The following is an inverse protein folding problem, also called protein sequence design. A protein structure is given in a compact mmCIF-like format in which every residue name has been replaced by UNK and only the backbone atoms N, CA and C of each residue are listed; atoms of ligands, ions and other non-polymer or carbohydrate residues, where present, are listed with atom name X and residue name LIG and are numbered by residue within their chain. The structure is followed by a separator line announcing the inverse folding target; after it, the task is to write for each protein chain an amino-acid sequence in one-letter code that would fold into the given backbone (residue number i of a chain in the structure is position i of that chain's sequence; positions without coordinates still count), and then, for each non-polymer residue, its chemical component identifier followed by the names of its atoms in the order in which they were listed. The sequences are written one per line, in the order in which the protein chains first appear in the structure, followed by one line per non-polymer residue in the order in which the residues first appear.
data_IF_557372462576
#
_entry.id   IF_557372462576
#
_cell.length_a   1.000
_cell.length_b   1.000
_cell.length_c   1.000
_cell.angle_alpha   90.00
_cell.angle_beta   90.00
_cell.angle_gamma   90.00
#
_symmetry.space_group_name_H-M   'P 1'
#
loop_
_entity.id
_entity.type
_entity.pdbx_description
1 polymer ?
#
# COMPACT_ATOMS: atom_id res chain seq x y z
N UNK A 1 49.04 -0.86 42.77
CA UNK A 1 48.04 -0.64 43.80
C UNK A 1 46.49 0.71 43.11
N UNK A 2 46.22 0.60 41.84
CA UNK A 2 45.69 1.76 41.71
C UNK A 2 44.56 0.21 40.82
N UNK A 3 44.32 -0.70 40.75
CA UNK A 3 43.11 -1.61 40.46
C UNK A 3 42.11 -1.69 41.16
N UNK A 4 42.48 -1.77 42.37
CA UNK A 4 41.60 -2.00 43.32
C UNK A 4 40.59 -1.28 43.46
N UNK A 5 40.96 0.47 43.41
CA UNK A 5 40.04 1.38 44.07
C UNK A 5 39.13 1.55 42.64
N UNK A 6 39.33 1.12 41.84
CA UNK A 6 38.34 1.31 40.71
C UNK A 6 37.13 0.60 40.61
N UNK A 7 37.41 -0.85 40.78
CA UNK A 7 36.26 -2.01 41.40
C UNK A 7 35.53 -1.47 42.67
N UNK A 8 35.91 -0.60 43.79
CA UNK A 8 35.30 -0.42 44.80
C UNK A 8 34.29 0.68 44.46
N UNK A 9 34.83 1.46 43.20
CA UNK A 9 33.58 2.91 43.01
C UNK A 9 32.33 2.43 42.51
N UNK A 10 32.66 1.40 41.86
CA UNK A 10 31.75 0.98 40.91
C UNK A 10 30.74 -0.32 41.20
N UNK A 11 31.33 -0.99 42.72
CA UNK A 11 30.79 -1.82 43.16
C UNK A 11 29.35 -0.80 44.20
N UNK A 12 30.20 0.44 44.95
CA UNK A 12 29.41 1.55 45.60
C UNK A 12 28.62 2.06 44.69
N UNK A 13 28.53 2.46 43.48
CA UNK A 13 27.49 2.92 42.31
C UNK A 13 26.91 2.26 42.33
N UNK A 14 27.04 0.75 42.14
CA UNK A 14 25.78 -0.17 41.89
C UNK A 14 25.27 -0.41 42.85
N UNK A 15 25.60 -0.26 44.30
CA UNK A 15 24.58 -0.57 46.03
C UNK A 15 23.92 0.71 45.59
N UNK A 16 24.40 1.87 45.48
CA UNK A 16 23.38 3.46 45.80
C UNK A 16 21.91 3.06 44.91
N UNK A 17 21.96 2.67 43.73
CA UNK A 17 20.98 2.29 42.27
C UNK A 17 20.19 1.03 43.54
N UNK A 18 20.98 0.15 44.14
CA UNK A 18 19.80 -0.77 44.68
C UNK A 18 19.57 -0.28 45.91
N UNK A 19 20.25 0.37 46.57
CA UNK A 19 20.19 1.29 48.00
C UNK A 19 19.00 2.19 47.96
N UNK A 20 18.55 2.96 46.83
CA UNK A 20 17.61 3.82 46.97
C UNK A 20 16.18 3.03 46.61
N UNK A 21 16.25 1.77 46.68
CA UNK A 21 14.96 0.81 46.40
C UNK A 21 14.56 0.50 47.79
N UNK A 22 15.10 0.63 49.26
CA UNK A 22 14.84 0.40 50.11
C UNK A 22 14.85 1.04 51.51
N UNK A 23 14.82 2.18 50.97
CA UNK A 23 14.53 3.18 52.52
C UNK A 23 12.77 3.33 52.43
N UNK A 24 12.11 2.61 53.31
CA UNK A 24 10.99 2.73 53.93
C UNK A 24 11.04 3.99 55.17
N UNK A 25 11.10 4.74 54.86
CA UNK A 25 10.70 6.40 55.12
C UNK A 25 9.57 6.19 55.68
N UNK A 26 9.26 6.11 57.34
CA UNK A 26 8.68 5.84 58.44
C UNK A 26 8.77 7.86 58.91
N UNK A 27 8.21 9.02 58.01
CA UNK A 27 8.30 10.08 57.93
C UNK A 27 7.11 10.39 58.97
N UNK A 28 6.68 11.55 59.45
CA UNK A 28 5.68 11.69 60.05
C UNK A 28 4.52 12.16 59.61
N UNK A 29 3.09 10.97 60.02
CA UNK A 29 2.04 11.25 59.53
C UNK A 29 1.48 12.28 59.40
N UNK A 30 0.42 12.56 58.50
CA UNK A 30 -0.86 13.32 58.76
C UNK A 30 -0.35 15.22 58.88
N UNK A 31 -0.17 15.21 57.47
CA UNK A 31 0.15 17.15 56.74
C UNK A 31 0.27 16.98 55.14
N UNK A 32 1.52 16.04 55.04
CA UNK A 32 1.89 16.14 53.56
C UNK A 32 0.84 15.43 52.52
N UNK A 33 0.57 14.66 52.77
CA UNK A 33 -0.75 13.81 52.30
C UNK A 33 -0.96 13.83 50.81
N UNK A 34 -1.90 15.24 51.50
CA UNK A 34 -3.02 15.99 50.49
C UNK A 34 -2.50 16.57 49.44
N UNK A 35 -1.32 17.41 49.34
CA UNK A 35 -0.29 18.13 48.46
C UNK A 35 0.59 16.91 47.17
N UNK A 36 0.86 16.11 48.17
CA UNK A 36 1.75 14.63 47.56
C UNK A 36 1.14 14.42 46.60
N UNK A 37 0.07 13.90 47.00
CA UNK A 37 -0.79 12.87 46.32
C UNK A 37 -1.52 13.49 44.88
N UNK A 38 -1.89 14.67 44.88
CA UNK A 38 -2.48 15.76 44.20
C UNK A 38 -1.02 16.07 43.06
N UNK A 39 -0.17 16.09 43.12
CA UNK A 39 0.96 16.46 42.15
C UNK A 39 1.22 15.02 41.63
N UNK A 40 1.57 13.60 42.26
CA UNK A 40 1.27 12.76 41.74
C UNK A 40 0.27 12.28 40.86
N UNK A 41 -1.09 12.22 40.85
CA UNK A 41 -2.23 12.45 40.26
C UNK A 41 -2.20 13.20 39.03
N UNK A 42 -1.49 14.80 39.15
CA UNK A 42 -1.13 15.43 37.86
C UNK A 42 -0.58 14.68 37.15
N UNK A 43 0.54 14.81 37.58
CA UNK A 43 1.87 13.51 36.36
C UNK A 43 1.26 12.59 35.90
N UNK A 44 0.15 12.11 36.58
CA UNK A 44 0.01 10.47 35.92
C UNK A 44 -0.70 11.06 34.71
N UNK A 45 -1.65 11.63 35.16
CA UNK A 45 -2.84 12.28 34.30
C UNK A 45 -1.98 12.88 32.75
N UNK A 46 -1.19 14.24 32.75
CA UNK A 46 -0.40 14.30 31.98
C UNK A 46 0.22 13.24 31.13
N UNK A 47 0.81 12.22 31.95
CA UNK A 47 1.25 10.63 31.45
C UNK A 47 0.88 9.85 30.41
N UNK A 48 -0.71 9.74 30.83
CA UNK A 48 -1.48 9.24 30.41
C UNK A 48 -2.01 9.77 29.12
N UNK A 49 -2.48 11.16 29.28
CA UNK A 49 -2.92 12.13 28.03
C UNK A 49 -1.56 12.19 26.86
N UNK A 50 -0.07 12.45 27.02
CA UNK A 50 0.92 12.16 26.12
C UNK A 50 1.07 10.71 25.63
N UNK A 51 0.65 10.01 26.10
CA UNK A 51 0.62 8.21 25.98
C UNK A 51 -0.29 8.10 24.77
N UNK A 52 -1.96 8.66 25.76
CA UNK A 52 -3.03 8.36 24.71
C UNK A 52 -2.93 9.35 23.16
N UNK A 53 -2.57 10.23 23.26
CA UNK A 53 -1.84 10.97 21.88
C UNK A 53 -1.21 10.75 21.11
N UNK A 54 -0.32 10.06 21.37
CA UNK A 54 0.77 8.99 21.00
C UNK A 54 0.33 7.99 20.04
N UNK A 55 -0.59 6.94 21.04
CA UNK A 55 -1.36 6.02 20.67
C UNK A 55 -2.24 6.03 19.36
N UNK A 56 -3.20 7.76 19.40
CA UNK A 56 -3.64 7.56 18.17
C UNK A 56 -3.35 7.93 17.04
N UNK A 57 -1.80 8.67 17.02
CA UNK A 57 -0.78 9.04 15.75
C UNK A 57 -1.29 8.58 14.43
N UNK A 58 -0.79 6.75 14.58
CA UNK A 58 -1.27 5.75 13.01
C UNK A 58 -2.76 6.15 13.05
N UNK A 59 -3.62 6.10 13.67
CA UNK A 59 -4.89 6.56 13.21
C UNK A 59 -5.27 7.76 11.97
N UNK A 60 -4.56 8.93 13.12
CA UNK A 60 -4.89 10.09 12.82
C UNK A 60 -4.13 10.44 11.05
N UNK A 61 -3.23 9.27 11.20
CA UNK A 61 -2.00 9.59 9.66
C UNK A 61 -2.97 9.11 8.44
N UNK A 62 -3.74 7.71 8.72
CA UNK A 62 -4.36 7.37 8.32
C UNK A 62 -5.93 7.76 7.76
N UNK A 63 -6.40 8.53 8.25
CA UNK A 63 -7.81 9.54 8.20
C UNK A 63 -7.07 10.61 7.66
N UNK A 64 -6.39 11.26 7.71
CA UNK A 64 -5.61 12.81 7.09
C UNK A 64 -5.28 12.19 6.05
N UNK A 65 -4.86 10.95 5.55
CA UNK A 65 -4.31 10.94 3.95
C UNK A 65 -5.20 9.86 3.29
N UNK A 66 -6.70 9.80 4.07
CA UNK A 66 -7.58 9.14 3.28
C UNK A 66 -7.51 7.64 2.57
N UNK A 67 -6.95 6.80 3.09
CA UNK A 67 -6.42 6.05 3.03
C UNK A 67 -7.45 5.00 2.92
N UNK A 68 -7.54 4.01 1.90
CA UNK A 68 -8.58 3.16 0.91
C UNK A 68 -8.93 2.26 2.56
N UNK A 69 -7.69 1.84 3.08
CA UNK A 69 -7.99 0.65 4.71
C UNK A 69 -7.41 1.61 5.62
N UNK A 70 -8.23 2.41 5.88
CA UNK A 70 -8.36 3.76 7.01
C UNK A 70 -9.10 2.82 8.24
N UNK A 71 -10.27 2.06 7.58
CA UNK A 71 -10.97 1.33 8.56
C UNK A 71 -10.05 0.01 9.34
N UNK A 72 -9.63 -0.25 8.15
CA UNK A 72 -8.50 -1.68 8.99
C UNK A 72 -7.15 -1.17 9.59
N UNK A 73 -6.58 0.00 9.56
CA UNK A 73 -5.39 0.32 10.45
C UNK A 73 -6.37 0.66 11.48
N UNK A 74 -7.46 1.12 11.97
CA UNK A 74 -7.92 2.00 12.90
C UNK A 74 -8.33 0.59 13.79
N UNK A 75 -8.67 -0.49 13.17
CA UNK A 75 -9.06 -2.20 13.66
C UNK A 75 -7.79 -2.63 14.35
N UNK A 76 -6.74 -2.70 13.77
CA UNK A 76 -5.33 -3.03 13.89
C UNK A 76 -4.71 -2.33 15.39
N UNK A 77 -4.67 -1.00 15.40
CA UNK A 77 -4.27 -0.41 16.05
C UNK A 77 -4.98 -0.22 17.74
N UNK A 78 -6.25 -0.74 17.65
CA UNK A 78 -7.29 -0.64 19.02
C UNK A 78 -6.76 -2.12 19.42
N UNK A 79 -7.27 -2.96 18.27
CA UNK A 79 -6.74 -4.78 19.11
C UNK A 79 -5.33 -4.90 19.35
N UNK A 80 -3.90 -4.48 18.22
CA UNK A 80 -2.70 -4.57 18.76
C UNK A 80 -2.25 -3.53 19.07
N UNK A 81 -2.10 -2.53 18.51
CA UNK A 81 -1.68 -1.00 19.39
C UNK A 81 -1.17 -1.19 20.95
N UNK A 82 -1.38 -2.35 21.83
CA UNK A 82 -0.85 -2.04 23.04
C UNK A 82 0.28 -2.88 23.07
N UNK A 83 0.52 -4.00 21.72
CA UNK A 83 1.75 -4.96 21.82
C UNK A 83 3.09 -3.97 21.29
N UNK A 84 3.07 -2.68 20.99
CA UNK A 84 4.25 -1.90 20.25
C UNK A 84 4.35 -2.38 18.71
N UNK A 85 4.33 -3.42 18.70
CA UNK A 85 4.31 -4.13 17.46
C UNK A 85 3.02 -3.91 16.31
N UNK A 86 2.11 -4.00 17.08
CA UNK A 86 0.96 -3.50 16.18
C UNK A 86 0.87 -2.12 16.02
N UNK A 87 1.34 -1.10 16.85
CA UNK A 87 1.67 0.15 16.69
C UNK A 87 2.44 0.51 15.86
N UNK A 88 3.48 -0.18 15.54
CA UNK A 88 4.39 0.47 14.48
C UNK A 88 4.33 -0.52 13.34
N UNK A 89 3.22 -1.76 13.36
CA UNK A 89 2.83 -2.21 11.80
C UNK A 89 1.61 -1.25 11.65
N UNK A 90 1.06 -0.51 12.39
CA UNK A 90 -0.34 0.28 11.75
C UNK A 90 0.28 1.54 11.51
N UNK A 91 1.59 2.08 11.84
CA UNK A 91 2.17 3.10 11.43
C UNK A 91 2.68 2.61 10.07
N UNK A 92 3.33 2.10 9.88
CA UNK A 92 3.57 1.34 8.52
C UNK A 92 2.85 1.45 7.62
N UNK A 93 1.97 0.79 7.48
CA UNK A 93 0.59 0.89 6.91
C UNK A 93 0.00 1.92 6.73
N UNK A 94 0.05 2.57 7.60
CA UNK A 94 -0.90 3.94 7.56
C UNK A 94 0.01 4.72 6.53
N UNK A 95 1.18 4.78 6.42
CA UNK A 95 2.08 5.25 5.68
C UNK A 95 2.43 4.69 4.19
N UNK A 96 1.85 3.13 3.71
CA UNK A 96 2.28 2.48 2.59
C UNK A 96 0.70 3.18 1.41
N UNK A 97 1.40 3.81 0.54
CA UNK A 97 -0.02 3.96 -0.29
C UNK A 97 -0.27 2.92 -0.61
N UNK A 98 -1.22 1.76 -0.77
CA UNK A 98 -1.15 0.90 -1.93
C UNK A 98 -2.32 1.20 -2.57
N UNK A 99 -2.04 1.68 -4.03
CA UNK A 99 -2.52 2.25 -5.55
C UNK A 99 -3.38 0.93 -5.80
N UNK A 100 -4.72 0.88 -5.24
CA UNK A 100 -5.78 -0.28 -6.21
C UNK A 100 -6.36 0.72 -6.25
N UNK A 101 -6.75 0.76 -7.61
CA UNK A 101 -7.55 1.92 -8.73
C UNK A 101 -9.00 1.18 -8.53
N UNK A 102 -10.08 2.18 -8.35
CA UNK A 102 -11.56 1.90 -8.39
C UNK A 102 -12.29 1.04 -8.85
N UNK A 103 -11.50 0.85 -10.49
CA UNK A 103 -11.64 0.06 -11.76
C UNK A 103 -10.92 -0.86 -11.67
N UNK A 104 -10.82 -2.06 -10.58
CA UNK A 104 -10.18 -3.27 -10.81
C UNK A 104 -9.49 -3.33 -12.27
N UNK A 105 -8.02 -3.01 -11.86
CA UNK A 105 -7.47 -2.55 -13.26
C UNK A 105 -6.17 -2.92 -12.15
N UNK A 106 -5.72 -3.33 -11.88
CA UNK A 106 -4.28 -4.24 -11.29
C UNK A 106 -4.06 -5.37 -12.09
N UNK A 107 -3.22 -5.85 -13.17
CA UNK A 107 -3.03 -6.85 -13.80
C UNK A 107 -2.75 -6.56 -15.55
N UNK A 108 -3.14 -5.71 -15.82
CA UNK A 108 -2.83 -4.70 -17.16
C UNK A 108 -1.83 -3.36 -17.22
N UNK A 109 -1.12 -3.59 -16.36
CA UNK A 109 0.27 -2.29 -16.16
C UNK A 109 1.70 -2.99 -15.65
N UNK A 110 1.55 -4.37 -15.05
CA UNK A 110 2.99 -4.62 -15.17
C UNK A 110 3.50 -5.51 -16.54
N UNK A 111 4.20 -4.54 -17.53
CA UNK A 111 5.01 -4.93 -18.29
C UNK A 111 5.12 -5.55 -19.25
N UNK A 112 3.63 -6.72 -19.44
CA UNK A 112 3.55 -7.85 -20.37
C UNK A 112 2.30 -7.01 -21.48
N UNK A 113 1.59 -5.95 -20.94
CA UNK A 113 0.57 -5.60 -21.92
C UNK A 113 0.71 -4.40 -22.43
N UNK A 114 1.91 -4.15 -23.02
CA UNK A 114 2.54 -2.98 -24.26
C UNK A 114 2.12 -2.76 -25.42
N UNK A 115 1.02 -4.21 -25.50
CA UNK A 115 0.62 -4.20 -27.01
C UNK A 115 -1.06 -4.41 -27.45
N UNK A 116 -1.67 -3.95 -25.66
CA UNK A 116 -2.98 -4.22 -25.73
C UNK A 116 -3.24 -2.85 -25.12
N UNK A 117 -2.57 -1.97 -24.76
CA UNK A 117 -2.62 -0.37 -23.86
C UNK A 117 -2.09 0.52 -24.34
N UNK A 118 -1.27 0.61 -25.70
CA UNK A 118 -0.77 1.75 -26.23
C UNK A 118 -1.98 2.92 -27.05
N UNK A 119 -2.51 4.27 -26.48
CA UNK A 119 -2.99 4.83 -27.58
C UNK A 119 -2.21 5.54 -28.33
N UNK A 120 -0.28 5.12 -28.10
CA UNK A 120 0.48 6.12 -29.68
C UNK A 120 -0.02 5.62 -30.74
N UNK A 121 -1.03 6.61 -31.48
CA UNK A 121 -0.84 6.37 -32.79
C UNK A 121 0.20 6.36 -33.25
N UNK A 122 1.08 5.30 -34.25
CA UNK A 122 2.20 5.67 -34.81
C UNK A 122 1.52 6.15 -35.55
N UNK A 123 2.08 7.17 -36.15
CA UNK A 123 1.99 7.75 -37.49
C UNK A 123 2.27 6.68 -38.95
N UNK A 124 1.36 6.19 -39.57
CA UNK A 124 2.04 5.74 -40.07
C UNK A 124 2.65 6.48 -41.07
N UNK A 125 3.77 6.19 -41.16
CA UNK A 125 4.94 7.06 -42.39
C UNK A 125 3.70 6.03 -43.48
N UNK A 126 2.52 7.48 -44.11
CA UNK A 126 2.10 7.45 -45.71
C UNK A 126 2.90 6.99 -46.23
N UNK A 127 3.22 5.56 -46.69
CA UNK A 127 4.05 5.07 -47.90
C UNK A 127 3.76 6.68 -48.93
N UNK A 128 4.05 7.47 -48.82
CA UNK A 128 4.41 8.82 -50.02
C UNK A 128 3.53 8.29 -51.05
N UNK A 129 2.49 9.27 -50.92
CA UNK A 129 1.92 9.67 -52.20
C UNK A 129 2.28 9.47 -53.64
N UNK A 130 1.67 8.43 -53.61
CA UNK A 130 2.39 7.45 -55.12
C UNK A 130 0.85 7.59 -55.59
N UNK A 131 0.06 9.21 -55.40
CA UNK A 131 -1.36 9.21 -56.41
C UNK A 131 -2.26 8.32 -55.50
N UNK A 132 -3.51 9.00 -55.14
CA UNK A 132 -4.75 8.15 -54.89
C UNK A 132 -4.64 7.01 -56.42
N UNK A 133 -4.35 5.77 -56.55
CA UNK A 133 -5.21 5.01 -57.59
C UNK A 133 -6.57 5.31 -58.05
N UNK A 134 -7.08 5.69 -58.59
CA UNK A 134 -8.59 6.28 -58.93
C UNK A 134 -9.26 4.63 -59.09
N UNK A 135 -8.58 3.42 -59.13
CA UNK A 135 -8.96 2.08 -59.50
C UNK A 135 -9.54 1.06 -57.80
N UNK A 136 -8.81 2.17 -57.09
CA UNK A 136 -9.05 0.96 -55.71
C UNK A 136 -10.28 1.52 -55.43
N UNK A 137 -11.41 0.98 -55.78
CA UNK A 137 -12.66 0.75 -55.06
C UNK A 137 -13.01 0.45 -53.93
N UNK A 138 -13.40 0.63 -53.08
CA UNK A 138 -13.80 0.30 -51.52
C UNK A 138 -14.24 -1.67 -51.80
N UNK A 139 -13.03 -2.07 -51.35
CA UNK A 139 -13.25 -3.66 -51.10
C UNK A 139 -14.59 -4.26 -50.82
N UNK A 140 -15.94 -3.95 -51.41
CA UNK A 140 -17.05 -3.79 -50.82
C UNK A 140 -17.73 -4.71 -51.94
N UNK A 141 -16.86 -5.56 -52.60
CA UNK A 141 -17.93 -6.15 -53.50
C UNK A 141 -17.37 -7.71 -52.61
N UNK A 142 -18.58 -8.64 -51.95
CA UNK A 142 -18.58 -10.02 -51.73
C UNK A 142 -18.09 -11.08 -52.02
N UNK A 143 -17.78 -10.77 -53.44
CA UNK A 143 -16.81 -11.94 -53.89
C UNK A 143 -15.06 -12.28 -53.75
N UNK A 144 -15.07 -10.90 -53.76
CA UNK A 144 -13.55 -10.56 -53.30
C UNK A 144 -12.92 -11.13 -51.55
N UNK A 145 -14.14 -10.53 -50.78
CA UNK A 145 -14.32 -11.02 -49.83
C UNK A 145 -14.39 -12.57 -49.39
N UNK A 146 -14.56 -13.12 -50.29
CA UNK A 146 -15.07 -14.43 -50.43
C UNK A 146 -13.94 -15.69 -50.96
N UNK A 147 -12.78 -14.82 -51.36
CA UNK A 147 -11.83 -15.49 -52.28
C UNK A 147 -10.75 -15.46 -50.92
N UNK A 148 -10.68 -14.35 -50.01
CA UNK A 148 -9.98 -14.15 -49.27
C UNK A 148 -10.46 -14.89 -47.77
N UNK A 149 -11.19 -15.36 -48.20
CA UNK A 149 -11.56 -16.26 -46.21
C UNK A 149 -11.61 -17.86 -47.52
N UNK A 150 -11.06 -18.10 -48.32
CA UNK A 150 -10.83 -19.37 -49.17
C UNK A 150 -9.16 -19.48 -48.66
N UNK A 151 -8.74 -18.26 -48.90
CA UNK A 151 -7.01 -18.62 -49.11
C UNK A 151 -6.54 -18.68 -47.55
N UNK A 152 -7.50 -18.29 -46.58
CA UNK A 152 -7.15 -18.17 -44.83
C UNK A 152 -7.80 -19.30 -44.91
N UNK A 153 -8.44 -20.53 -45.09
CA UNK A 153 -8.66 -21.96 -45.00
C UNK A 153 -7.76 -22.88 -45.65
N UNK A 154 -7.20 -22.34 -46.36
CA UNK A 154 -6.18 -23.18 -47.18
C UNK A 154 -4.50 -23.19 -46.78
N UNK A 155 -4.47 -22.13 -46.17
CA UNK A 155 -3.67 -21.62 -45.25
C UNK A 155 -3.84 -22.04 -44.00
N UNK A 156 -5.05 -23.10 -43.64
CA UNK A 156 -5.22 -23.69 -42.34
C UNK A 156 -5.53 -22.89 -41.29
N UNK A 157 -4.95 -21.63 -41.25
CA UNK A 157 -5.53 -20.81 -40.49
C UNK A 157 -7.05 -20.10 -39.92
N UNK A 158 -8.08 -21.08 -40.54
CA UNK A 158 -9.32 -20.99 -40.27
C UNK A 158 -10.00 -22.56 -40.36
N UNK A 159 -10.39 -23.23 -39.37
CA UNK A 159 -10.99 -24.13 -39.40
C UNK A 159 -12.69 -24.12 -40.52
N UNK A 160 -12.91 -25.37 -41.04
CA UNK A 160 -14.30 -25.19 -41.20
C UNK A 160 -15.35 -25.21 -41.44
N UNK A 161 -15.63 -25.14 -39.99
CA UNK A 161 -17.07 -24.51 -39.16
C UNK A 161 -16.71 -23.11 -38.88
N UNK A 162 -15.63 -22.47 -38.69
CA UNK A 162 -15.62 -21.18 -38.70
C UNK A 162 -15.57 -20.26 -39.98
N UNK A 163 -15.22 -20.98 -40.98
CA UNK A 163 -15.37 -20.74 -42.40
C UNK A 163 -17.22 -20.48 -43.11
N UNK A 164 -17.87 -21.33 -42.70
CA UNK A 164 -19.19 -21.49 -42.43
C UNK A 164 -20.08 -20.23 -42.11
N UNK A 165 -19.22 -19.52 -40.85
CA UNK A 165 -19.78 -18.66 -40.45
C UNK A 165 -20.02 -16.98 -40.69
N UNK A 166 -18.60 -17.52 -41.47
CA UNK A 166 -18.17 -16.12 -41.94
C UNK A 166 -18.50 -16.06 -43.28
N UNK A 167 -18.64 -16.95 -44.11
CA UNK A 167 -19.37 -17.16 -45.28
C UNK A 167 -20.44 -16.32 -45.46
N UNK A 168 -21.40 -16.97 -44.35
CA UNK A 168 -22.71 -16.61 -43.88
C UNK A 168 -22.96 -15.52 -43.97
N UNK A 169 -22.19 -14.07 -43.34
CA UNK A 169 -22.16 -12.99 -42.67
C UNK A 169 -21.59 -12.15 -43.94
N UNK A 170 -21.04 -12.26 -45.16
CA UNK A 170 -20.29 -12.16 -46.44
C UNK A 170 -21.63 -11.73 -47.45
N UNK A 171 -22.41 -12.85 -47.54
CA UNK A 171 -23.81 -13.51 -48.04
C UNK A 171 -24.95 -12.78 -47.69
N UNK A 172 -24.89 -12.26 -46.01
CA UNK A 172 -26.13 -11.45 -46.02
C UNK A 172 -26.33 -9.90 -45.97
#
# INVERSE_FOLDING_TARGET
MTGELRTLNTLRAASSIAASMLVLDAGPASAQGLHQDDMFALKLVVLVVIFWILYVVPTVIAFHRKHPNRWAILVVNVVFGATGLGWLGSLVWACSAVHISPNGSNGGESGLNLFVNDPTRVPRETPEETAPDPNVGPSADPLERMMKLLALREAGAIDDNEFAVLKRRVLS
#
